data_IF_915132083017
#
_entry.id   IF_915132083017
#
_cell.length_a   1.000
_cell.length_b   1.000
_cell.length_c   1.000
_cell.angle_alpha   90.00
_cell.angle_beta   90.00
_cell.angle_gamma   90.00
#
_symmetry.space_group_name_H-M   'P 1'
#
loop_
_entity.id
_entity.type
_entity.pdbx_description
1 polymer ?
#
# COMPACT_ATOMS: atom_id res chain seq x y z
N UNK A 1 9.85 12.28 21.06
CA UNK A 1 11.27 13.55 20.53
C UNK A 1 12.40 12.61 21.15
N UNK A 2 12.56 12.22 21.94
CA UNK A 2 14.47 11.72 22.01
C UNK A 2 14.55 10.35 21.25
N UNK A 3 13.74 9.32 21.37
CA UNK A 3 13.63 8.38 20.82
C UNK A 3 13.33 8.62 19.65
N UNK A 4 12.93 9.09 18.53
CA UNK A 4 12.62 9.72 17.17
C UNK A 4 13.93 9.88 16.38
N UNK A 5 15.24 11.28 17.70
CA UNK A 5 16.43 11.64 17.46
C UNK A 5 17.94 10.15 17.25
N UNK A 6 17.45 9.30 18.13
CA UNK A 6 18.34 8.07 18.32
C UNK A 6 18.37 7.22 17.44
N UNK A 7 17.06 7.19 16.86
CA UNK A 7 16.70 5.83 15.52
C UNK A 7 17.65 6.71 14.41
N UNK A 8 17.34 7.92 14.19
CA UNK A 8 18.05 8.63 13.00
C UNK A 8 19.35 8.31 12.50
N UNK A 9 20.03 8.08 13.56
CA UNK A 9 21.72 8.43 12.99
C UNK A 9 22.31 6.88 13.83
N UNK A 10 21.58 6.09 13.95
CA UNK A 10 22.27 4.39 14.37
C UNK A 10 22.19 3.41 12.89
N UNK A 11 23.73 3.07 12.66
CA UNK A 11 23.99 2.41 11.77
C UNK A 11 23.28 0.96 11.83
N UNK A 12 22.87 0.20 12.97
CA UNK A 12 22.01 -0.63 12.91
C UNK A 12 20.30 -0.08 14.19
N UNK A 13 19.75 0.07 12.55
CA UNK A 13 18.59 0.73 13.55
C UNK A 13 17.20 -0.73 13.46
N UNK A 14 17.62 -1.79 12.34
CA UNK A 14 16.53 -2.64 12.75
C UNK A 14 16.72 -3.61 14.05
N UNK A 15 18.10 -3.55 14.55
CA UNK A 15 18.47 -3.98 16.36
C UNK A 15 16.98 -3.31 17.08
N UNK A 16 17.42 -1.93 16.85
CA UNK A 16 16.77 -0.97 17.36
C UNK A 16 15.10 -0.84 17.69
N UNK A 17 14.35 -1.23 16.22
CA UNK A 17 13.09 -1.50 15.87
C UNK A 17 12.70 -2.69 16.55
N UNK A 18 13.27 -4.09 16.81
CA UNK A 18 12.99 -5.07 16.80
C UNK A 18 13.35 -5.25 18.50
N UNK A 19 14.11 -4.64 18.95
CA UNK A 19 14.18 -4.79 20.57
C UNK A 19 12.72 -3.53 21.28
N UNK A 20 12.26 -2.60 20.57
CA UNK A 20 11.26 -1.89 21.13
C UNK A 20 10.22 -2.95 20.71
N UNK A 21 9.66 -3.46 19.88
CA UNK A 21 8.73 -4.26 19.32
C UNK A 21 9.00 -5.53 20.47
N UNK A 22 10.04 -6.07 21.52
CA UNK A 22 10.17 -7.22 22.35
C UNK A 22 9.67 -6.63 23.58
N UNK A 23 9.83 -5.51 23.45
CA UNK A 23 9.95 -4.50 25.10
C UNK A 23 8.12 -4.43 24.93
N UNK A 24 7.78 -4.07 23.84
CA UNK A 24 6.24 -3.11 24.03
C UNK A 24 5.40 -4.36 24.77
N UNK A 25 4.31 -3.46 25.15
CA UNK A 25 3.30 -4.21 25.41
C UNK A 25 2.37 -5.01 24.55
N UNK A 26 2.11 -6.28 24.40
CA UNK A 26 0.94 -6.93 23.63
C UNK A 26 -0.74 -6.75 23.41
N UNK A 27 -0.77 -5.24 22.67
CA UNK A 27 -1.83 -4.24 22.58
C UNK A 27 -2.16 -3.78 21.60
N UNK A 28 -2.89 -3.17 21.38
CA UNK A 28 -2.84 -1.97 20.17
C UNK A 28 -2.86 -0.77 21.19
N UNK A 29 -2.36 -0.07 20.65
CA UNK A 29 -2.69 1.42 21.18
C UNK A 29 -2.83 2.34 19.72
N UNK A 30 -3.04 3.86 20.29
CA UNK A 30 -3.28 4.72 19.40
C UNK A 30 -1.55 5.55 19.30
N UNK A 31 -1.22 5.48 18.23
CA UNK A 31 0.45 6.04 17.84
C UNK A 31 -0.17 7.66 16.77
N UNK A 32 0.94 8.57 16.79
CA UNK A 32 0.75 9.81 16.27
C UNK A 32 1.71 9.78 15.03
N UNK A 33 1.29 9.93 13.93
CA UNK A 33 2.50 9.71 12.92
C UNK A 33 1.87 11.37 12.12
N UNK A 34 2.70 11.32 10.89
CA UNK A 34 2.67 12.72 9.88
C UNK A 34 0.94 12.20 8.98
N UNK A 35 0.44 11.15 8.86
CA UNK A 35 -0.99 10.82 8.29
C UNK A 35 -2.45 11.27 9.26
N UNK A 36 -1.81 11.46 10.85
CA UNK A 36 -2.67 11.45 11.92
C UNK A 36 -2.40 10.65 13.04
N UNK A 37 -3.16 9.73 13.35
CA UNK A 37 -3.73 9.14 14.26
C UNK A 37 -3.75 7.35 13.94
N UNK A 38 -2.91 6.84 14.19
CA UNK A 38 -2.70 5.33 13.88
C UNK A 38 -2.91 4.07 14.67
N UNK A 39 -3.88 3.26 14.72
CA UNK A 39 -3.75 1.97 15.47
C UNK A 39 -3.16 0.83 15.23
N UNK A 40 -2.15 0.61 16.26
CA UNK A 40 -1.24 -0.49 15.94
C UNK A 40 -0.32 -1.54 17.53
N UNK A 41 -0.05 -2.62 17.15
CA UNK A 41 0.87 -2.92 18.35
C UNK A 41 2.21 -3.31 17.84
N UNK A 42 2.65 -2.47 18.51
CA UNK A 42 4.38 -2.52 18.50
C UNK A 42 5.00 -3.70 18.84
N UNK A 43 3.97 -4.76 19.72
CA UNK A 43 4.59 -6.10 19.98
C UNK A 43 4.79 -7.07 18.42
N UNK A 44 4.16 -6.81 17.55
CA UNK A 44 3.24 -7.94 16.52
C UNK A 44 4.51 -7.74 16.03
N UNK A 45 5.37 -6.56 15.30
CA UNK A 45 6.21 -6.69 14.50
C UNK A 45 7.17 -5.42 14.39
N UNK A 46 8.42 -5.19 14.28
CA UNK A 46 9.49 -3.93 14.43
C UNK A 46 8.95 -3.23 13.23
N UNK A 47 8.19 -3.26 12.05
CA UNK A 47 7.45 -2.53 11.03
C UNK A 47 6.43 -1.37 11.68
N UNK A 48 5.59 -2.01 12.84
CA UNK A 48 4.83 -1.27 13.04
C UNK A 48 5.91 0.18 14.03
N UNK A 49 6.70 -0.69 14.65
CA UNK A 49 7.66 0.82 15.41
C UNK A 49 7.94 1.60 14.53
N UNK A 50 8.62 1.13 12.94
CA UNK A 50 8.90 2.27 12.08
C UNK A 50 7.81 3.19 11.65
N UNK A 51 6.74 2.46 11.34
CA UNK A 51 5.07 3.37 11.60
C UNK A 51 5.02 4.69 12.41
N UNK A 52 4.91 3.46 13.72
CA UNK A 52 4.49 5.05 15.15
C UNK A 52 5.78 5.44 14.88
N UNK A 53 6.75 5.67 14.65
CA UNK A 53 8.43 6.29 14.70
C UNK A 53 8.44 7.72 13.35
N UNK A 54 7.37 7.43 12.30
CA UNK A 54 7.65 8.03 10.88
C UNK A 54 8.40 7.76 10.22
N UNK A 55 9.46 6.04 10.53
CA UNK A 55 10.76 6.05 9.83
C UNK A 55 10.10 5.01 8.80
N UNK A 56 8.68 4.57 8.62
CA UNK A 56 8.99 3.16 7.93
C UNK A 56 8.56 4.15 6.52
N UNK A 57 9.55 3.08 5.43
CA UNK A 57 9.54 4.17 3.86
C UNK A 57 9.73 5.47 3.40
N UNK A 58 10.26 5.87 4.09
CA UNK A 58 9.91 7.00 3.79
C UNK A 58 10.46 7.73 2.29
N UNK A 59 10.75 6.89 1.39
CA UNK A 59 11.01 7.36 0.19
C UNK A 59 9.24 7.54 -0.76
N UNK A 60 8.63 6.78 0.04
CA UNK A 60 6.88 6.34 -0.59
C UNK A 60 6.31 7.54 -0.04
N UNK A 61 6.76 7.69 1.23
CA UNK A 61 5.81 9.18 1.83
C UNK A 61 6.47 10.09 1.23
N UNK A 62 7.54 10.20 0.97
CA UNK A 62 8.08 11.80 0.20
C UNK A 62 7.25 11.58 -1.02
N UNK A 63 6.89 10.61 -1.97
CA UNK A 63 6.71 10.81 -3.44
C UNK A 63 5.40 10.87 -3.35
N UNK A 64 4.19 10.28 -2.30
CA UNK A 64 2.71 10.78 -1.58
C UNK A 64 2.82 12.57 -1.48
N UNK A 65 3.43 13.11 -0.92
CA UNK A 65 3.84 14.56 -0.23
C UNK A 65 4.08 15.04 -1.41
N UNK A 66 4.91 14.51 -2.97
CA UNK A 66 5.35 15.24 -3.45
C UNK A 66 4.00 15.17 -4.89
N UNK A 67 3.30 14.13 -5.04
CA UNK A 67 1.87 14.12 -5.99
C UNK A 67 0.65 14.44 -5.59
N UNK A 68 0.69 13.86 -3.89
CA UNK A 68 -0.78 14.08 -4.11
C UNK A 68 -1.23 16.18 -3.23
N UNK A 69 -2.06 16.29 -3.92
CA UNK A 69 -2.84 17.90 -3.68
C UNK A 69 -4.20 17.32 -3.26
N UNK A 70 -4.58 18.45 -2.29
CA UNK A 70 -6.34 18.78 -2.08
C UNK A 70 -7.30 18.37 -3.00
N UNK A 71 -8.13 17.99 -2.78
CA UNK A 71 -9.44 17.39 -3.75
C UNK A 71 -9.04 16.25 -5.07
N UNK A 72 -7.65 15.77 -4.57
CA UNK A 72 -6.90 14.37 -5.52
C UNK A 72 -7.51 13.31 -5.11
N UNK A 73 -8.00 12.18 -5.71
CA UNK A 73 -8.63 10.36 -5.03
C UNK A 73 -7.45 10.03 -5.36
N UNK A 74 -7.01 9.15 -4.56
CA UNK A 74 -5.88 8.24 -3.75
C UNK A 74 -6.52 6.55 -3.72
N UNK A 75 -6.39 5.95 -4.36
CA UNK A 75 -5.64 4.46 -3.85
C UNK A 75 -4.94 3.58 -3.54
N UNK A 76 -4.85 2.71 -2.24
CA UNK A 76 -4.18 2.28 -1.60
C UNK A 76 -4.45 0.56 -1.48
N UNK A 77 -4.02 0.31 -2.74
CA UNK A 77 -4.37 -1.27 -2.75
C UNK A 77 -3.20 -1.86 -1.75
N UNK A 78 -3.61 -2.92 -0.58
CA UNK A 78 -2.87 -3.42 0.00
C UNK A 78 -2.79 -2.74 1.60
N UNK A 79 -3.39 -1.97 1.94
CA UNK A 79 -3.47 -0.64 2.50
C UNK A 79 -2.94 -1.30 3.66
N UNK A 80 -3.35 -2.58 4.77
CA UNK A 80 -2.39 -2.43 5.85
C UNK A 80 -3.52 -2.20 6.60
N UNK A 81 -2.32 -1.53 7.79
CA UNK A 81 -2.86 -0.88 9.53
C UNK A 81 -3.40 0.82 7.84
N UNK A 82 -2.42 1.12 7.44
CA UNK A 82 -3.45 2.59 6.49
C UNK A 82 -2.49 3.13 6.45
N UNK A 83 -1.12 3.77 7.02
CA UNK A 83 0.03 4.55 7.03
C UNK A 83 0.00 4.96 5.85
N UNK A 84 -0.23 4.86 4.67
CA UNK A 84 0.11 5.48 3.42
C UNK A 84 -1.58 6.02 2.78
N UNK A 85 -2.85 5.43 3.46
CA UNK A 85 -3.75 6.25 3.19
C UNK A 85 -4.18 7.08 4.68
N UNK A 86 -3.92 7.00 5.52
CA UNK A 86 -3.90 8.24 6.52
C UNK A 86 -3.23 9.35 6.40
N UNK A 87 -1.83 9.12 5.32
CA UNK A 87 -0.80 10.24 4.64
C UNK A 87 -2.28 11.05 3.59
N UNK A 88 -2.26 10.27 2.53
CA UNK A 88 -3.14 10.45 1.64
C UNK A 88 -4.20 10.71 1.85
N UNK A 89 -4.98 10.98 2.85
CA UNK A 89 -6.21 11.33 3.60
C UNK A 89 -6.34 12.56 4.17
N UNK A 90 -5.20 12.90 4.82
CA UNK A 90 -4.73 14.50 5.07
C UNK A 90 -4.35 15.08 4.16
N UNK A 91 -3.82 14.95 2.99
CA UNK A 91 -3.32 15.77 1.90
C UNK A 91 -4.53 16.36 1.31
N UNK A 92 -5.36 14.88 0.54
CA UNK A 92 -6.28 15.26 -0.11
C UNK A 92 -6.97 16.48 0.54
N UNK A 93 -7.67 15.86 1.70
CA UNK A 93 -8.63 17.08 2.59
C UNK A 93 -9.99 16.41 1.97
N UNK A 94 -11.24 17.16 2.87
CA UNK A 94 -12.64 16.98 3.02
C UNK A 94 -13.05 17.00 1.46
N UNK A 95 -12.26 17.23 0.21
CA UNK A 95 -12.71 17.54 -0.97
C UNK A 95 -12.24 16.75 -1.67
N UNK A 96 -11.11 15.98 -1.38
CA UNK A 96 -10.37 14.85 -2.08
C UNK A 96 -11.30 12.94 -1.50
N UNK A 97 -10.72 12.06 -2.10
CA UNK A 97 -11.06 11.10 -1.98
C UNK A 97 -9.60 10.01 -1.02
N UNK A 98 -10.19 8.99 -0.58
CA UNK A 98 -9.34 8.18 -0.27
C UNK A 98 -10.15 6.82 -0.55
N UNK A 99 -9.76 6.01 -1.05
CA UNK A 99 -9.84 4.63 -1.50
C UNK A 99 -8.80 3.55 -0.49
N UNK A 100 -9.04 2.85 0.61
CA UNK A 100 -8.29 2.01 0.97
C UNK A 100 -8.52 0.48 0.86
N UNK A 101 -7.78 -0.55 0.85
CA UNK A 101 -8.13 -1.80 0.05
C UNK A 101 -7.43 -2.58 1.09
N UNK A 102 -7.95 -3.22 1.60
CA UNK A 102 -7.08 -4.37 2.94
C UNK A 102 -8.48 -5.79 2.92
N UNK A 103 -7.92 -6.62 2.14
CA UNK A 103 -8.24 -8.20 2.54
C UNK A 103 -8.25 -8.83 3.92
N UNK A 104 -7.86 -8.66 4.68
CA UNK A 104 -7.19 -9.55 5.63
C UNK A 104 -8.16 -8.76 7.01
N UNK A 105 -9.48 -9.42 7.28
CA UNK A 105 -10.62 -9.11 8.43
C UNK A 105 -9.89 -8.30 9.16
N UNK A 106 -9.26 -8.60 10.15
CA UNK A 106 -8.53 -8.45 11.18
C UNK A 106 -7.74 -6.88 11.14
N UNK A 107 -6.75 -7.02 10.08
CA UNK A 107 -5.96 -5.77 9.54
C UNK A 107 -6.58 -4.36 8.75
N UNK A 108 -7.75 -5.21 8.49
CA UNK A 108 -8.69 -3.86 7.80
C UNK A 108 -9.54 -3.50 8.72
N UNK A 109 -10.03 -3.90 10.28
CA UNK A 109 -10.45 -3.23 11.42
C UNK A 109 -9.73 -2.22 12.19
N UNK A 110 -8.64 -2.59 12.10
CA UNK A 110 -7.52 -1.83 12.38
C UNK A 110 -7.70 -0.16 11.46
N UNK A 111 -7.23 -0.55 10.44
CA UNK A 111 -7.58 0.44 9.22
C UNK A 111 -8.63 1.15 9.27
N UNK A 112 -9.81 0.60 9.31
CA UNK A 112 -11.02 1.24 9.77
C UNK A 112 -10.89 2.12 11.08
N UNK A 113 -10.62 1.50 12.01
CA UNK A 113 -10.17 2.56 13.50
C UNK A 113 -8.85 3.32 13.45
N UNK A 114 -8.43 3.22 12.27
CA UNK A 114 -7.41 4.58 12.21
C UNK A 114 -8.16 5.58 11.43
N UNK A 115 -8.82 5.52 10.32
CA UNK A 115 -9.74 6.45 9.68
C UNK A 115 -11.02 7.40 10.40
N UNK A 116 -11.54 6.45 11.39
CA UNK A 116 -12.30 6.81 12.46
C UNK A 116 -11.83 7.84 13.71
N UNK A 117 -10.81 7.38 14.36
CA UNK A 117 -9.99 8.28 15.00
C UNK A 117 -9.85 9.44 14.31
N UNK A 118 -9.27 9.67 13.12
CA UNK A 118 -9.07 10.83 12.40
C UNK A 118 -10.43 11.91 11.67
N UNK A 119 -11.40 10.87 11.91
CA UNK A 119 -12.57 11.43 11.36
C UNK A 119 -12.49 12.20 9.89
N UNK A 120 -12.03 11.29 9.19
CA UNK A 120 -11.51 11.15 7.60
C UNK A 120 -13.09 10.42 6.97
N UNK A 121 -14.02 11.18 6.98
CA UNK A 121 -14.97 10.69 6.28
C UNK A 121 -15.27 10.86 4.97
N UNK A 122 -14.29 11.46 4.11
CA UNK A 122 -13.83 11.03 2.61
C UNK A 122 -12.69 10.18 2.49
N UNK A 123 -11.96 9.17 3.59
CA UNK A 123 -11.60 8.26 3.72
C UNK A 123 -12.39 7.01 3.55
N UNK A 124 -12.39 5.94 2.61
CA UNK A 124 -13.30 4.38 3.10
C UNK A 124 -12.17 3.28 3.08
N UNK A 125 -12.32 2.57 4.03
CA UNK A 125 -11.88 1.45 3.43
C UNK A 125 -12.49 0.15 3.47
N UNK A 126 -12.23 -0.73 2.48
CA UNK A 126 -12.66 -1.82 2.13
C UNK A 126 -12.21 -3.26 2.10
N UNK A 127 -13.42 -4.23 2.77
CA UNK A 127 -12.65 -5.65 3.09
C UNK A 127 -12.32 -6.17 1.72
N UNK A 128 -12.07 -5.95 1.24
CA UNK A 128 -12.17 -7.08 -0.18
C UNK A 128 -10.63 -7.31 -0.69
N UNK A 129 -10.15 -8.00 -1.59
CA UNK A 129 -9.10 -7.93 -2.64
C UNK A 129 -9.46 -7.97 -3.98
N UNK A 130 -8.06 -7.06 -4.36
CA UNK A 130 -8.19 -6.96 -5.83
C UNK A 130 -7.35 -7.86 -7.05
N UNK A 131 -8.34 -8.09 -7.72
CA UNK A 131 -8.17 -8.81 -9.44
C UNK A 131 -8.55 -8.92 -10.08
N UNK A 132 -8.14 -9.25 -10.99
CA UNK A 132 -8.79 -9.28 -12.38
C UNK A 132 -10.56 -9.74 -12.54
N UNK A 133 -10.68 -10.11 -11.95
CA UNK A 133 -12.55 -10.49 -11.46
C UNK A 133 -12.69 -10.27 -10.60
N UNK A 134 -14.30 -10.55 -10.37
CA UNK A 134 -15.10 -10.51 -9.28
C UNK A 134 -15.71 -12.12 -8.78
N UNK A 135 -15.27 -12.10 -7.67
CA UNK A 135 -15.55 -13.26 -7.10
C UNK A 135 -15.13 -13.62 -6.12
N UNK A 136 -14.85 -14.41 -5.33
CA UNK A 136 -13.77 -14.87 -3.94
C UNK A 136 -12.50 -15.62 -4.61
N UNK A 137 -11.98 -15.59 -3.18
CA UNK A 137 -10.41 -16.33 -3.44
C UNK A 137 -10.21 -16.29 -2.11
N UNK A 138 -9.28 -17.26 -1.57
CA UNK A 138 -8.45 -17.85 -0.42
C UNK A 138 -7.21 -16.78 -0.26
N UNK A 139 -7.61 -16.15 0.90
CA UNK A 139 -6.36 -14.94 1.41
C UNK A 139 -5.51 -16.16 2.48
N UNK A 140 -4.12 -16.07 2.43
CA UNK A 140 -3.27 -16.85 2.98
C UNK A 140 -2.75 -16.26 4.33
N UNK A 141 -3.39 -16.36 5.60
CA UNK A 141 -3.14 -15.35 6.85
C UNK A 141 -1.63 -15.64 7.00
N UNK A 142 -0.78 -14.97 6.92
CA UNK A 142 1.04 -15.39 7.18
C UNK A 142 1.14 -15.01 8.98
N UNK A 143 2.05 -15.27 9.38
CA UNK A 143 2.51 -14.84 10.96
C UNK A 143 3.12 -13.48 10.46
N UNK A 144 3.23 -12.91 9.65
CA UNK A 144 3.50 -11.50 8.84
C UNK A 144 2.47 -10.54 9.18
N UNK A 145 1.60 -10.10 9.51
CA UNK A 145 0.35 -9.23 9.07
C UNK A 145 0.98 -8.39 7.45
N UNK A 146 2.06 -8.33 7.29
CA UNK A 146 2.20 -7.53 6.14
C UNK A 146 2.24 -8.62 4.74
N UNK A 147 1.98 -9.40 4.90
CA UNK A 147 3.09 -10.69 4.14
C UNK A 147 1.73 -11.49 3.91
N UNK A 148 0.24 -10.88 3.96
CA UNK A 148 -0.93 -11.61 3.64
C UNK A 148 -0.85 -11.54 1.65
N UNK A 149 -1.23 -12.67 1.63
CA UNK A 149 -1.61 -12.99 0.03
C UNK A 149 -2.04 -13.84 -0.53
N UNK A 150 -2.88 -13.72 -1.60
CA UNK A 150 -4.10 -14.54 -2.78
C UNK A 150 -2.70 -15.57 -3.32
N UNK A 151 -1.19 -15.22 -4.02
CA UNK A 151 -0.58 -16.01 -4.63
C UNK A 151 -0.28 -17.29 -4.11
N UNK A 152 -0.48 -18.26 -4.37
CA UNK A 152 -0.12 -19.96 -4.11
C UNK A 152 0.96 -20.04 -3.70
N UNK A 153 1.29 -20.69 -2.09
CA UNK A 153 2.44 -20.26 -1.70
C UNK A 153 2.73 -22.10 -1.81
N UNK A 154 4.53 -22.62 -1.64
CA UNK A 154 5.04 -24.01 -2.04
C UNK A 154 4.35 -24.77 -0.74
N UNK A 155 4.05 -25.71 -1.42
CA UNK A 155 3.58 -26.62 -0.58
C UNK A 155 3.60 -27.56 0.88
N UNK A 156 4.93 -26.95 1.33
CA UNK A 156 5.35 -27.01 2.74
C UNK A 156 4.95 -26.02 3.80
N UNK A 157 4.45 -24.72 2.77
CA UNK A 157 3.33 -23.88 4.24
C UNK A 157 2.65 -23.62 4.19
N UNK A 158 1.18 -24.35 5.02
CA UNK A 158 0.12 -24.69 5.51
C UNK A 158 -0.29 -23.71 6.25
N UNK A 159 -0.53 -22.27 5.63
CA UNK A 159 -1.14 -21.01 6.67
C UNK A 159 -2.55 -21.25 6.66
N UNK A 160 -3.37 -21.00 7.42
CA UNK A 160 -4.98 -20.58 7.79
C UNK A 160 -5.13 -19.53 6.55
N UNK A 161 -6.41 -19.74 5.74
CA UNK A 161 -7.02 -19.23 5.20
C UNK A 161 -8.48 -18.61 5.33
N UNK A 162 -8.37 -17.52 4.56
CA UNK A 162 -9.86 -16.98 5.32
C UNK A 162 -10.21 -16.33 3.58
N UNK A 163 -11.58 -16.64 3.26
CA UNK A 163 -12.27 -16.67 2.28
C UNK A 163 -12.70 -15.04 2.43
N UNK A 164 -12.04 -14.73 1.23
CA UNK A 164 -12.46 -12.98 0.57
C UNK A 164 -13.15 -12.59 -0.39
N UNK A 165 -13.78 -11.38 -0.49
CA UNK A 165 -14.42 -11.16 -1.87
C UNK A 165 -13.58 -10.85 -2.54
N UNK A 166 -13.49 -10.65 -3.95
CA UNK A 166 -12.51 -10.13 -5.14
C UNK A 166 -13.18 -9.04 -5.98
N UNK A 167 -12.48 -8.12 -6.65
CA UNK A 167 -12.96 -7.07 -7.32
C UNK A 167 -12.27 -6.61 -8.22
N UNK A 168 -12.56 -5.88 -9.11
CA UNK A 168 -11.62 -5.64 -10.08
C UNK A 168 -11.37 -4.00 -9.85
N UNK A 169 -10.28 -3.42 -9.66
CA UNK A 169 -10.19 -1.77 -9.41
C UNK A 169 -11.35 -1.13 -10.56
N UNK A 170 -11.45 -1.45 -11.77
CA UNK A 170 -12.45 -0.72 -12.50
C UNK A 170 -13.67 -0.84 -11.50
N UNK A 171 -14.21 -1.78 -11.20
CA UNK A 171 -15.04 -2.18 -10.63
C UNK A 171 -15.38 -1.32 -9.55
N UNK A 172 -14.42 -1.27 -8.13
CA UNK A 172 -13.98 -0.25 -7.45
C UNK A 172 -14.41 1.20 -7.47
N UNK A 173 -13.98 1.49 -8.60
CA UNK A 173 -13.31 3.29 -9.15
C UNK A 173 -14.98 3.28 -9.81
N UNK A 174 -15.89 2.29 -10.08
CA UNK A 174 -17.21 2.76 -10.88
C UNK A 174 -18.21 2.81 -8.91
N UNK A 175 -18.17 1.64 -8.38
CA UNK A 175 -18.97 1.58 -7.60
C UNK A 175 -18.64 2.92 -6.21
N UNK A 176 -17.54 3.29 -6.04
CA UNK A 176 -17.37 4.58 -5.35
C UNK A 176 -17.71 6.32 -6.26
N UNK A 177 -18.65 6.09 -7.29
CA UNK A 177 -17.97 7.48 -7.88
C UNK A 177 -17.33 8.21 -8.32
N UNK A 178 -15.66 7.43 -8.65
CA UNK A 178 -14.76 8.62 -8.58
C UNK A 178 -14.69 8.76 -10.60
N UNK A 179 -14.73 9.98 -10.16
CA UNK A 179 -14.42 10.68 -11.79
C UNK A 179 -12.80 10.65 -12.24
N UNK A 180 -12.08 10.57 -11.07
CA UNK A 180 -10.74 10.66 -11.44
C UNK A 180 -9.78 10.13 -10.47
N UNK A 181 -8.80 9.55 -10.80
CA UNK A 181 -7.88 8.45 -9.90
C UNK A 181 -6.48 9.34 -10.40
N UNK A 182 -6.03 9.95 -9.13
CA UNK A 182 -4.84 10.83 -9.33
C UNK A 182 -3.47 9.59 -9.14
N UNK A 183 -3.77 9.07 -7.71
CA UNK A 183 -2.54 8.39 -7.67
C UNK A 183 -3.18 7.00 -7.14
N UNK A 184 -2.38 5.73 -7.49
CA UNK A 184 -2.55 4.56 -7.18
C UNK A 184 -1.10 4.12 -6.43
N UNK A 185 -1.28 3.48 -5.40
CA UNK A 185 -0.31 2.34 -4.05
C UNK A 185 -0.68 1.12 -4.92
N UNK A 186 0.14 -0.08 -5.47
CA UNK A 186 -0.49 -1.29 -5.71
C UNK A 186 0.92 -1.94 -4.47
N UNK A 187 0.40 -2.77 -3.74
CA UNK A 187 1.53 -3.62 -3.13
C UNK A 187 0.54 -4.49 -2.37
N UNK A 188 0.14 -5.90 -3.04
CA UNK A 188 -0.83 -6.96 -2.91
C UNK A 188 -0.04 -7.87 -3.02
N UNK A 189 1.48 -8.70 -2.77
CA UNK A 189 2.12 -9.43 -2.23
C UNK A 189 1.90 -10.42 -3.62
N UNK A 190 2.55 -9.88 -4.80
CA UNK A 190 2.48 -11.13 -5.39
C UNK A 190 1.50 -11.22 -6.54
N UNK A 191 0.92 -10.23 -6.48
CA UNK A 191 -0.81 -10.40 -7.37
C UNK A 191 -0.96 -9.14 -8.17
N UNK A 192 0.13 -8.29 -8.20
CA UNK A 192 0.11 -7.14 -8.92
C UNK A 192 -0.19 -7.09 -10.38
N UNK A 193 -0.30 -8.09 -10.84
CA UNK A 193 -0.46 -8.11 -12.38
C UNK A 193 -2.05 -8.46 -12.50
N UNK A 194 -2.41 -9.10 -11.43
CA UNK A 194 -3.87 -9.66 -11.69
C UNK A 194 -4.77 -7.85 -11.65
N UNK A 195 -4.03 -7.31 -10.81
CA UNK A 195 -4.93 -6.20 -10.10
C UNK A 195 -4.70 -4.80 -11.33
N UNK A 196 -3.60 -4.80 -11.73
CA UNK A 196 -2.92 -4.26 -12.88
C UNK A 196 -4.24 -4.88 -14.10
N UNK A 197 -4.20 -5.82 -14.88
CA UNK A 197 -5.21 -6.38 -15.49
C UNK A 197 -6.90 -5.98 -15.45
N UNK A 198 -7.13 -5.84 -14.11
CA UNK A 198 -8.27 -5.78 -13.35
C UNK A 198 -8.86 -3.77 -13.19
N UNK A 199 -7.53 -2.76 -13.31
CA UNK A 199 -7.47 -1.91 -13.23
C UNK A 199 -7.60 -0.97 -14.94
N UNK A 200 -7.84 -1.94 -16.34
CA UNK A 200 -7.75 -1.33 -16.92
C UNK A 200 -8.02 0.10 -18.03
N UNK A 201 -9.19 -0.08 -17.49
CA UNK A 201 -10.31 0.99 -17.84
C UNK A 201 -9.91 2.36 -17.03
N UNK A 202 -9.62 2.17 -15.95
CA UNK A 202 -9.25 3.16 -14.72
C UNK A 202 -7.68 3.72 -15.28
N UNK A 203 -6.90 2.84 -16.10
CA UNK A 203 -5.65 3.46 -16.54
C UNK A 203 -5.85 4.27 -17.58
N UNK A 204 -6.68 3.86 -18.67
CA UNK A 204 -7.23 4.04 -19.86
C UNK A 204 -7.74 5.66 -19.76
N UNK A 205 -8.03 5.90 -19.14
CA UNK A 205 -9.34 6.83 -18.49
C UNK A 205 -8.43 8.22 -18.10
N UNK A 206 -7.43 7.51 -16.84
CA UNK A 206 -6.82 8.70 -16.08
C UNK A 206 -5.15 8.53 -16.40
N UNK A 207 -5.03 9.36 -17.88
CA UNK A 207 -3.29 9.64 -18.52
C UNK A 207 -2.73 10.04 -17.47
N UNK A 208 -2.50 10.92 -16.46
CA UNK A 208 -2.31 11.20 -15.64
C UNK A 208 -1.97 10.70 -14.00
N UNK A 209 -2.37 9.72 -14.33
CA UNK A 209 -2.06 8.71 -12.97
C UNK A 209 -1.29 8.52 -12.70
N UNK A 210 -0.33 8.43 -11.16
CA UNK A 210 1.01 8.30 -10.88
C UNK A 210 0.39 7.04 -10.09
N UNK A 211 1.23 6.22 -10.47
CA UNK A 211 1.70 4.29 -10.04
C UNK A 211 2.96 4.29 -8.94
N UNK A 212 2.43 4.02 -7.48
CA UNK A 212 3.00 3.31 -6.96
C UNK A 212 3.10 1.93 -7.00
N UNK A 213 4.04 0.96 -7.90
CA UNK A 213 4.11 -0.20 -7.62
C UNK A 213 4.82 -0.98 -7.03
N UNK A 214 4.94 -2.10 -6.03
CA UNK A 214 5.57 -2.57 -5.71
C UNK A 214 6.23 -4.01 -6.63
N UNK A 215 7.09 -4.16 -6.78
CA UNK A 215 7.22 -5.30 -7.79
C UNK A 215 7.45 -6.73 -7.06
N UNK A 216 6.78 -8.17 -8.07
CA UNK A 216 6.74 -9.22 -7.14
C UNK A 216 8.52 -9.36 -7.99
N UNK A 217 9.00 -10.64 -7.08
CA UNK A 217 10.64 -11.10 -6.52
C UNK A 217 10.71 -12.10 -7.81
N UNK A 218 9.71 -12.07 -8.58
CA UNK A 218 9.60 -13.30 -9.71
C UNK A 218 10.21 -12.83 -11.10
N UNK A 219 11.02 -12.60 -11.66
CA UNK A 219 11.34 -11.77 -12.80
C UNK A 219 10.76 -12.03 -13.90
N UNK A 220 9.62 -12.98 -14.41
CA UNK A 220 8.77 -13.34 -15.30
C UNK A 220 7.51 -12.66 -15.12
N UNK A 221 7.21 -12.61 -13.39
CA UNK A 221 6.53 -11.37 -13.42
C UNK A 221 6.69 -10.14 -13.74
N UNK A 222 7.21 -9.85 -13.02
CA UNK A 222 7.71 -8.58 -14.07
C UNK A 222 7.87 -8.44 -15.33
N UNK A 223 8.37 -8.95 -16.31
CA UNK A 223 8.12 -9.22 -17.48
C UNK A 223 7.14 -8.75 -17.93
N UNK A 224 6.04 -9.62 -17.62
CA UNK A 224 4.41 -9.57 -17.63
C UNK A 224 3.93 -8.76 -17.42
N UNK A 225 3.78 -7.67 -15.67
CA UNK A 225 3.73 -6.11 -16.20
C UNK A 225 3.97 -5.25 -16.71
N UNK A 226 5.64 -5.40 -17.27
CA UNK A 226 6.49 -4.63 -18.00
C UNK A 226 5.37 -4.56 -19.48
N UNK A 227 5.12 -5.89 -20.44
CA UNK A 227 4.04 -6.41 -21.39
C UNK A 227 2.75 -5.44 -21.40
N UNK A 228 2.13 -5.77 -20.09
CA UNK A 228 0.78 -5.25 -19.83
C UNK A 228 1.04 -3.42 -19.77
N UNK A 229 1.92 -3.03 -18.93
CA UNK A 229 1.76 -1.84 -18.80
C UNK A 229 2.66 -0.92 -20.20
N UNK A 230 3.38 -1.49 -20.95
CA UNK A 230 4.04 -1.09 -22.12
C UNK A 230 2.69 0.02 -23.08
N UNK A 231 1.93 -0.31 -23.51
CA UNK A 231 0.69 0.50 -24.12
C UNK A 231 0.22 1.77 -23.74
N UNK A 232 0.70 2.13 -22.41
CA UNK A 232 -0.09 3.15 -22.01
C UNK A 232 1.08 4.19 -21.30
N UNK A 233 2.44 3.78 -21.83
CA UNK A 233 3.32 4.83 -21.94
C UNK A 233 4.07 5.34 -20.30
N UNK A 234 4.14 4.29 -19.41
CA UNK A 234 4.46 5.25 -18.52
C UNK A 234 6.17 5.43 -18.33
N UNK A 235 6.67 6.21 -17.80
CA UNK A 235 8.18 6.38 -17.13
C UNK A 235 8.02 5.93 -16.08
N UNK A 236 9.29 4.80 -15.97
CA UNK A 236 9.35 4.24 -14.03
C UNK A 236 10.92 5.20 -14.09
N UNK A 237 10.32 4.90 -12.32
CA UNK A 237 11.52 5.61 -11.95
C UNK A 237 11.92 4.45 -10.25
N UNK A 238 12.76 4.01 -10.60
CA UNK A 238 13.53 2.67 -9.39
C UNK A 238 13.36 3.64 -8.10
N UNK A 239 12.94 2.36 -6.79
CA UNK A 239 13.37 3.06 -5.62
C UNK A 239 12.56 4.51 -5.51
N UNK A 240 11.68 5.16 -6.61
CA UNK A 240 11.10 6.20 -6.02
C UNK A 240 11.49 7.47 -6.20
N UNK A 241 13.38 7.01 -7.06
CA UNK A 241 13.95 8.17 -7.22
C UNK A 241 14.15 8.83 -8.81
N UNK A 242 12.91 9.51 -8.44
CA UNK A 242 12.73 10.18 -10.01
C UNK A 242 14.29 11.30 -10.64
N UNK A 243 15.21 11.55 -9.72
CA UNK A 243 16.48 12.06 -10.76
C UNK A 243 16.62 10.62 -11.58
N UNK A 244 16.23 9.27 -11.61
CA UNK A 244 16.90 8.09 -12.37
C UNK A 244 15.55 7.98 -13.38
N UNK A 245 15.75 8.31 -14.29
CA UNK A 245 14.22 7.93 -14.98
C UNK A 245 14.83 6.77 -15.97
N UNK A 246 13.17 5.50 -16.10
CA UNK A 246 13.82 4.58 -17.31
C UNK A 246 12.55 4.09 -17.88
N UNK A 247 12.64 3.74 -19.46
CA UNK A 247 11.47 3.14 -19.93
C UNK A 247 11.00 1.64 -19.75
N UNK A 248 12.08 1.34 -18.97
CA UNK A 248 12.23 -0.31 -18.36
C UNK A 248 11.70 -0.57 -16.96
N UNK A 249 11.00 -1.52 -16.39
CA UNK A 249 10.45 -2.17 -14.79
C UNK A 249 11.95 -2.57 -15.04
N UNK A 250 12.73 -2.39 -13.80
CA UNK A 250 13.97 -2.31 -13.05
C UNK A 250 14.00 -4.16 -13.03
N UNK A 251 14.99 -4.28 -13.47
CA UNK A 251 15.16 -6.33 -13.15
C UNK A 251 15.67 -6.54 -11.48
N UNK A 252 16.02 -5.92 -11.32
CA UNK A 252 16.31 -5.34 -9.26
C UNK A 252 15.75 -4.58 -9.09
N UNK A 253 15.80 -4.49 -7.38
CA UNK A 253 15.04 -3.39 -6.78
C UNK A 253 13.61 -4.02 -6.58
N UNK A 254 12.51 -3.42 -5.76
CA UNK A 254 11.73 -4.11 -5.31
C UNK A 254 10.29 -2.97 -5.52
N UNK A 255 10.53 -2.25 -5.85
CA UNK A 255 9.64 -0.96 -6.15
C UNK A 255 9.82 0.15 -6.86
N UNK A 256 8.79 0.47 -7.69
CA UNK A 256 8.86 2.02 -8.94
C UNK A 256 7.94 2.70 -8.64
N UNK A 257 8.22 4.05 -9.05
CA UNK A 257 6.97 5.12 -9.31
C UNK A 257 6.68 4.81 -10.99
N UNK A 258 5.74 5.04 -11.36
CA UNK A 258 5.50 4.48 -12.66
C UNK A 258 4.52 5.93 -13.45
N UNK A 259 5.03 6.76 -13.78
CA UNK A 259 4.66 8.05 -14.55
C UNK A 259 4.47 8.45 -16.10
N UNK A 260 3.40 9.05 -16.23
CA UNK A 260 3.14 9.39 -17.84
C UNK A 260 4.23 10.81 -17.89
N UNK A 261 5.12 10.92 -18.72
CA UNK A 261 5.49 12.35 -18.68
C UNK A 261 5.53 12.57 -20.40
#
# INVERSE_FOLDING_TARGET
MLMQMLCRFAPRRHRVYRLISRLAADRFEVYRTEGGLIYLNLHEHPMMVQMAMGTYEPAKHAMIRRHIRPGMTFIDAGANFGDFALQAARLVGGSGRVIAIEPAPETYSYLQRSFELNGYSHARALPIALSDREGFADLQILPLTTAHTLAPLPPQYDYPKVRVPTRTLDSVVADNHLERVDMIKIDVQEVELEVLRGAEQTLRANPQLVMFLDLPKRIEMRRAIAEFLAPFGYTYFPDCNEAEPTREIPPVGLEVAAIRI
#
